data_IF_827737653131
#
_entry.id   IF_827737653131
#
_cell.length_a   1.000
_cell.length_b   1.000
_cell.length_c   1.000
_cell.angle_alpha   90.00
_cell.angle_beta   90.00
_cell.angle_gamma   90.00
#
_symmetry.space_group_name_H-M   'P 1'
#
loop_
_entity.id
_entity.type
_entity.pdbx_description
1 polymer ?
#
# COMPACT_ATOMS: atom_id res chain seq x y z
N UNK A 1 -10.33 19.86 -20.85
CA UNK A 1 -10.97 18.85 -20.98
C UNK A 1 -12.70 19.05 -21.22
N UNK A 2 -13.02 17.53 -21.34
CA UNK A 2 -14.45 17.54 -21.77
C UNK A 2 -15.29 18.02 -20.44
N UNK A 3 -16.37 19.11 -20.33
CA UNK A 3 -17.36 19.29 -19.00
C UNK A 3 -16.96 17.88 -18.35
N UNK A 4 -18.00 16.08 -18.86
CA UNK A 4 -18.66 15.67 -18.93
C UNK A 4 -17.69 14.61 -18.04
N UNK A 5 -16.08 14.76 -18.22
CA UNK A 5 -15.08 14.52 -17.64
C UNK A 5 -14.90 14.97 -16.33
N UNK A 6 -14.38 16.78 -16.18
CA UNK A 6 -14.73 17.29 -14.72
C UNK A 6 -15.97 16.46 -14.21
N UNK A 7 -16.98 16.48 -14.55
CA UNK A 7 -18.45 16.07 -13.32
C UNK A 7 -18.34 14.97 -12.83
N UNK A 8 -17.91 14.02 -14.32
CA UNK A 8 -17.18 12.66 -13.65
C UNK A 8 -16.43 12.79 -12.27
N UNK A 9 -15.04 13.41 -12.87
CA UNK A 9 -14.16 13.23 -11.87
C UNK A 9 -14.42 13.89 -10.43
N UNK A 10 -15.39 15.14 -10.35
CA UNK A 10 -15.81 15.46 -8.92
C UNK A 10 -16.89 14.83 -8.20
N UNK A 11 -17.95 13.76 -9.56
CA UNK A 11 -18.74 12.29 -8.61
C UNK A 11 -18.17 11.44 -7.99
N UNK A 12 -16.51 11.17 -8.32
CA UNK A 12 -15.58 10.49 -7.63
C UNK A 12 -15.29 10.87 -6.26
N UNK A 13 -14.88 12.02 -6.02
CA UNK A 13 -14.87 12.60 -4.97
C UNK A 13 -15.69 12.62 -3.85
N UNK A 14 -17.07 13.11 -4.51
CA UNK A 14 -18.19 12.24 -3.61
C UNK A 14 -18.33 11.07 -2.92
N UNK A 15 -18.16 10.21 -4.05
CA UNK A 15 -17.94 8.73 -3.97
C UNK A 15 -17.01 8.66 -2.97
N UNK A 16 -15.81 9.05 -2.86
CA UNK A 16 -14.88 8.56 -2.13
C UNK A 16 -14.78 8.93 -0.74
N UNK A 17 -15.71 10.06 -0.32
CA UNK A 17 -16.46 10.68 0.72
C UNK A 17 -17.38 9.65 1.30
N UNK A 18 -18.38 9.48 0.84
CA UNK A 18 -19.47 8.33 1.17
C UNK A 18 -18.38 6.86 1.67
N UNK A 19 -17.56 6.32 0.95
CA UNK A 19 -16.69 5.35 0.91
C UNK A 19 -15.96 5.47 2.05
N UNK A 20 -15.20 6.58 3.00
CA UNK A 20 -14.62 6.68 4.09
C UNK A 20 -15.66 6.54 5.47
N UNK A 21 -16.60 7.06 4.89
CA UNK A 21 -17.52 6.15 6.14
C UNK A 21 -18.50 5.39 6.19
N UNK A 22 -17.97 4.20 4.86
CA UNK A 22 -18.66 2.43 4.94
C UNK A 22 -20.11 3.07 4.21
N UNK A 23 -20.03 3.81 3.68
CA UNK A 23 -21.47 4.37 3.54
C UNK A 23 -21.39 3.66 2.05
N UNK A 24 -21.49 2.74 1.45
CA UNK A 24 -21.24 1.85 0.58
C UNK A 24 -22.26 2.15 -0.75
N UNK A 25 -23.61 2.22 -0.59
CA UNK A 25 -24.57 2.23 -0.98
C UNK A 25 -24.89 3.28 -2.21
N UNK A 26 -24.41 4.75 -1.03
CA UNK A 26 -24.23 6.16 -1.64
C UNK A 26 -23.05 6.08 -2.41
N UNK A 27 -21.87 5.40 -1.88
CA UNK A 27 -20.65 5.82 -2.95
C UNK A 27 -21.07 4.96 -4.54
N UNK A 28 -21.11 4.10 -4.32
CA UNK A 28 -21.69 3.03 -5.53
C UNK A 28 -22.82 3.93 -6.58
N UNK A 29 -23.47 4.66 -5.67
CA UNK A 29 -24.25 5.58 -7.04
C UNK A 29 -23.89 6.89 -7.53
N UNK A 30 -22.68 7.31 -6.38
CA UNK A 30 -21.74 8.35 -7.46
C UNK A 30 -21.14 7.76 -8.33
N UNK A 31 -20.26 6.60 -8.07
CA UNK A 31 -19.69 5.83 -8.80
C UNK A 31 -20.12 5.39 -10.14
N UNK A 32 -21.50 5.39 -10.27
CA UNK A 32 -22.49 4.66 -11.44
C UNK A 32 -22.21 6.04 -12.38
N UNK A 33 -22.60 7.14 -11.72
CA UNK A 33 -22.62 8.28 -12.12
C UNK A 33 -21.46 8.86 -13.31
N UNK A 34 -20.26 8.77 -12.18
CA UNK A 34 -19.01 9.43 -12.55
C UNK A 34 -18.93 8.04 -13.82
N UNK A 35 -18.68 7.07 -13.94
CA UNK A 35 -18.16 6.18 -15.03
C UNK A 35 -19.41 6.15 -15.94
N UNK A 36 -20.21 6.68 -15.98
CA UNK A 36 -21.37 7.06 -17.15
C UNK A 36 -21.05 8.51 -17.82
N UNK A 37 -20.42 9.29 -16.95
CA UNK A 37 -19.79 10.72 -17.27
C UNK A 37 -18.47 10.46 -17.97
N UNK A 38 -17.54 9.78 -17.17
CA UNK A 38 -16.61 9.42 -17.60
C UNK A 38 -15.79 7.99 -17.53
N UNK A 39 -16.39 6.89 -18.41
CA UNK A 39 -15.44 5.89 -17.89
C UNK A 39 -14.59 5.35 -18.57
N UNK A 40 -13.48 6.95 -18.71
CA UNK A 40 -12.01 6.32 -19.18
C UNK A 40 -11.19 6.17 -18.03
N UNK A 41 -12.11 7.37 -16.15
CA UNK A 41 -11.51 7.11 -15.66
C UNK A 41 -11.00 5.83 -14.83
N UNK A 42 -10.14 5.51 -14.74
CA UNK A 42 -9.75 3.75 -13.94
C UNK A 42 -10.06 4.03 -12.68
N UNK A 43 -9.86 5.18 -11.67
CA UNK A 43 -10.39 5.09 -10.53
C UNK A 43 -11.23 4.88 -9.66
N UNK A 44 -12.64 5.34 -10.79
CA UNK A 44 -13.75 4.70 -10.68
C UNK A 44 -13.94 2.94 -10.41
N UNK A 45 -13.10 1.96 -10.83
CA UNK A 45 -12.59 0.74 -10.74
C UNK A 45 -11.99 0.42 -9.38
N UNK A 46 -11.27 1.44 -9.52
CA UNK A 46 -10.18 1.09 -7.45
C UNK A 46 -11.06 1.19 -6.28
N UNK A 47 -12.31 2.52 -6.60
CA UNK A 47 -12.81 2.53 -5.39
C UNK A 47 -13.83 1.43 -5.68
N UNK A 48 -14.76 1.15 -6.57
CA UNK A 48 -15.82 -0.20 -6.90
C UNK A 48 -15.07 -1.40 -6.42
N UNK A 49 -13.72 -2.06 -6.46
CA UNK A 49 -13.39 -2.76 -5.95
C UNK A 49 -12.92 -2.81 -4.83
N UNK A 50 -12.51 -1.57 -4.20
CA UNK A 50 -11.97 -0.67 -2.71
C UNK A 50 -13.48 -1.28 -1.97
N UNK A 51 -14.45 -0.49 -2.38
CA UNK A 51 -15.86 -1.12 -1.78
C UNK A 51 -16.45 -2.35 -1.22
N UNK A 52 -16.20 -3.19 -2.74
CA UNK A 52 -16.51 -4.23 -2.44
C UNK A 52 -15.48 -5.14 -1.20
N UNK A 53 -14.35 -5.06 -1.57
CA UNK A 53 -13.28 -5.73 -0.71
C UNK A 53 -13.47 -5.15 0.86
N UNK A 54 -13.93 -3.83 1.57
CA UNK A 54 -14.36 -3.23 2.33
C UNK A 54 -15.57 -4.19 2.88
N UNK A 55 -17.07 -4.16 1.91
CA UNK A 55 -17.99 -5.02 2.08
C UNK A 55 -17.62 -6.29 2.11
N UNK A 56 -16.54 -6.77 2.25
CA UNK A 56 -16.40 -8.64 1.76
C UNK A 56 -16.88 -9.48 1.11
N UNK A 57 -16.91 -8.66 -0.07
CA UNK A 57 -17.68 -8.83 -0.97
C UNK A 57 -16.52 -9.70 -2.12
N UNK A 58 -15.63 -10.22 -1.73
CA UNK A 58 -14.54 -10.79 -2.39
C UNK A 58 -14.42 -11.12 -3.90
N UNK A 59 -15.72 -12.26 -3.77
CA UNK A 59 -15.85 -12.54 -5.20
C UNK A 59 -16.00 -11.32 -6.22
N UNK A 60 -16.67 -10.59 -6.03
CA UNK A 60 -16.87 -9.21 -6.60
C UNK A 60 -16.03 -8.24 -6.91
N UNK A 61 -15.04 -8.12 -5.74
CA UNK A 61 -13.43 -7.55 -6.09
C UNK A 61 -12.43 -7.97 -6.92
N UNK A 62 -12.54 -9.08 -7.16
CA UNK A 62 -11.65 -9.78 -8.12
C UNK A 62 -12.27 -9.74 -9.37
N UNK A 63 -13.45 -10.04 -9.71
CA UNK A 63 -14.00 -9.81 -11.01
C UNK A 63 -13.88 -8.31 -11.54
N UNK A 64 -14.16 -7.28 -10.15
CA UNK A 64 -13.49 -5.81 -11.26
C UNK A 64 -12.36 -5.59 -11.14
N UNK A 65 -11.45 -6.12 -10.21
CA UNK A 65 -10.10 -6.27 -10.31
C UNK A 65 -8.99 -6.98 -11.99
N UNK A 66 -10.02 -7.71 -12.40
CA UNK A 66 -9.40 -8.42 -13.49
C UNK A 66 -9.82 -7.49 -14.71
N UNK A 67 -10.72 -6.27 -14.72
CA UNK A 67 -10.47 -5.25 -15.48
C UNK A 67 -9.71 -4.63 -16.02
N UNK A 68 -8.65 -4.52 -14.92
CA UNK A 68 -6.94 -3.40 -14.86
C UNK A 68 -6.32 -4.70 -15.49
N UNK A 69 -5.59 -4.10 -16.97
CA UNK A 69 -5.09 -4.54 -17.91
C UNK A 69 -3.54 -4.40 -17.13
N UNK A 70 -2.62 -5.11 -17.98
CA UNK A 70 -1.32 -5.45 -17.84
C UNK A 70 -0.43 -4.68 -18.39
N UNK A 71 -1.04 -3.43 -19.26
CA UNK A 71 -0.11 -2.49 -19.76
C UNK A 71 -0.65 -1.27 -19.02
N UNK A 72 -1.33 -1.76 -18.12
CA UNK A 72 -1.54 -0.12 -17.19
C UNK A 72 -0.77 -0.68 -16.00
N UNK A 73 0.61 -0.37 -15.72
CA UNK A 73 1.50 -0.75 -14.64
C UNK A 73 1.72 -0.28 -13.36
N UNK A 74 0.66 0.90 -12.99
CA UNK A 74 0.28 1.38 -11.55
C UNK A 74 -1.15 0.57 -10.87
N UNK A 75 -1.96 0.49 -12.49
CA UNK A 75 -2.88 -0.22 -11.95
C UNK A 75 -3.13 -1.45 -12.04
N UNK A 76 -2.46 -2.50 -12.59
CA UNK A 76 -2.12 -3.79 -12.67
C UNK A 76 -1.12 -4.13 -11.53
N UNK A 77 -0.45 -3.28 -10.97
CA UNK A 77 0.37 -3.74 -9.44
C UNK A 77 -0.97 -3.28 -7.92
N UNK A 78 -2.04 -2.05 -8.52
CA UNK A 78 -2.58 -2.24 -7.42
C UNK A 78 -3.54 -3.32 -7.47
N UNK A 79 -4.03 -4.17 -8.23
CA UNK A 79 -5.11 -5.33 -8.60
C UNK A 79 -3.92 -6.38 -7.56
N UNK A 80 -2.81 -6.89 -7.96
CA UNK A 80 -1.54 -7.88 -7.37
C UNK A 80 -1.40 -7.57 -6.43
N UNK A 81 -1.84 -6.41 -5.55
CA UNK A 81 -1.83 -6.15 -3.91
C UNK A 81 -3.17 -6.24 -3.32
N UNK A 82 -4.25 -5.59 -4.02
CA UNK A 82 -5.70 -6.17 -3.56
C UNK A 82 -5.86 -7.98 -3.67
N UNK A 83 -5.13 -7.95 -4.61
CA UNK A 83 -5.84 -9.85 -4.65
C UNK A 83 -4.81 -10.40 -3.52
N UNK A 84 -3.57 -10.15 -3.00
CA UNK A 84 -2.96 -10.61 -2.31
C UNK A 84 -3.75 -10.68 -0.81
N UNK A 85 -4.11 -8.95 -0.65
CA UNK A 85 -5.00 -9.14 0.71
C UNK A 85 -6.31 -9.57 0.40
N UNK A 86 -7.42 -10.06 -0.38
CA UNK A 86 -8.54 -11.02 -0.75
C UNK A 86 -7.66 -12.46 0.08
N UNK A 87 -6.81 -12.58 -1.00
CA UNK A 87 -5.90 -14.05 -0.44
C UNK A 87 -5.56 -14.17 0.83
N UNK A 88 -5.13 -12.73 1.88
CA UNK A 88 -4.79 -13.20 3.04
C UNK A 88 -6.24 -13.07 4.09
N UNK A 89 -7.36 -12.32 3.47
CA UNK A 89 -8.20 -12.35 4.28
C UNK A 89 -9.13 -13.49 4.38
N UNK A 90 -9.23 -14.54 2.93
CA UNK A 90 -9.92 -15.78 2.64
C UNK A 90 -8.81 -16.84 2.92
N UNK A 91 -7.53 -16.92 3.20
CA UNK A 91 -6.83 -17.91 3.35
C UNK A 91 -5.75 -17.98 4.55
N UNK A 92 -4.78 -17.34 4.37
CA UNK A 92 -3.62 -16.75 5.20
C UNK A 92 -2.81 -15.84 4.04
N UNK A 93 -1.55 -15.31 5.38
CA UNK A 93 -0.55 -14.37 5.29
C UNK A 93 0.49 -15.13 4.68
N UNK A 94 1.07 -16.94 4.50
CA UNK A 94 1.59 -17.07 3.72
C UNK A 94 1.28 -17.05 2.36
N UNK A 95 0.09 -17.60 1.66
CA UNK A 95 -0.35 -17.89 0.74
C UNK A 95 -0.37 -16.26 -0.13
N UNK A 96 -0.78 -15.42 0.63
CA UNK A 96 -1.21 -13.86 0.16
C UNK A 96 0.69 -13.83 -0.01
N UNK A 97 1.46 -13.82 0.69
CA UNK A 97 2.89 -13.11 0.25
C UNK A 97 3.47 -14.10 -1.02
N UNK A 98 3.27 -15.80 -1.17
CA UNK A 98 3.82 -16.16 -2.08
C UNK A 98 3.25 -16.04 -3.44
N UNK A 99 1.91 -15.37 -3.50
CA UNK A 99 1.13 -14.34 -4.43
C UNK A 99 1.72 -13.52 -4.66
N UNK A 100 2.05 -12.36 -3.79
CA UNK A 100 2.53 -11.17 -4.69
C UNK A 100 4.22 -11.20 -4.94
N UNK A 101 4.74 -12.23 -4.07
CA UNK A 101 5.88 -12.29 -4.78
C UNK A 101 6.59 -12.64 -5.99
N UNK A 102 5.55 -13.86 -6.43
CA UNK A 102 5.50 -14.59 -7.75
C UNK A 102 5.05 -13.36 -8.44
N UNK A 103 4.26 -12.44 -8.31
CA UNK A 103 3.83 -11.68 -9.03
C UNK A 103 5.03 -10.32 -9.11
N UNK A 104 5.97 -10.00 -8.34
CA UNK A 104 6.58 -9.10 -8.25
C UNK A 104 7.98 -9.52 -9.03
N UNK A 105 8.29 -11.34 -9.04
CA UNK A 105 9.24 -11.66 -9.56
C UNK A 105 9.24 -11.38 -11.36
N UNK A 106 7.65 -10.77 -11.64
CA UNK A 106 7.53 -10.81 -13.06
C UNK A 106 8.06 -9.58 -13.34
N UNK A 107 8.15 -8.45 -12.80
CA UNK A 107 8.76 -6.70 -12.91
C UNK A 107 10.33 -6.81 -13.16
N UNK A 108 10.67 -6.75 -14.35
CA UNK A 108 11.83 -5.98 -14.26
C UNK A 108 12.45 -5.43 -13.90
N UNK A 109 12.16 -4.05 -13.58
CA UNK A 109 12.66 -2.69 -12.96
C UNK A 109 11.56 -1.79 -12.28
N UNK A 110 11.17 -2.81 -10.99
CA UNK A 110 10.02 -1.88 -10.19
C UNK A 110 11.02 -0.90 -9.42
N UNK A 111 9.83 0.15 -9.64
CA UNK A 111 10.17 1.22 -8.92
C UNK A 111 9.92 1.45 -7.79
N UNK A 112 10.62 2.46 -6.67
CA UNK A 112 10.71 2.59 -5.60
C UNK A 112 8.99 1.94 -4.42
N UNK A 113 8.05 2.73 -5.11
CA UNK A 113 6.64 2.41 -4.62
C UNK A 113 6.33 0.46 -4.42
N UNK A 114 6.82 0.13 -5.84
CA UNK A 114 6.64 -1.60 -6.01
C UNK A 114 7.18 -1.65 -4.64
N UNK A 115 8.87 -1.82 -4.63
CA UNK A 115 9.64 -2.27 -3.52
C UNK A 115 9.11 -1.75 -2.27
N UNK A 116 8.94 -0.74 -1.82
CA UNK A 116 8.05 -0.85 -0.54
C UNK A 116 7.00 -1.34 -0.37
N UNK A 117 6.16 -1.66 -1.17
CA UNK A 117 4.95 -2.80 -1.20
C UNK A 117 5.26 -4.25 -0.47
N UNK A 118 6.43 -4.54 -1.37
CA UNK A 118 7.16 -5.80 -1.34
C UNK A 118 7.54 -6.01 -0.07
N UNK A 119 8.64 -4.65 0.57
CA UNK A 119 9.00 -4.70 1.95
C UNK A 119 7.93 -4.76 3.41
N UNK A 120 7.04 -4.12 2.78
CA UNK A 120 5.82 -4.29 3.63
C UNK A 120 4.82 -5.87 3.83
N UNK A 121 4.74 -6.08 2.93
CA UNK A 121 3.94 -7.61 2.50
C UNK A 121 5.42 -8.73 3.70
N UNK A 122 6.38 -8.65 3.28
CA UNK A 122 7.02 -9.15 4.34
C UNK A 122 7.25 -8.85 5.75
N UNK A 123 7.60 -8.11 6.11
CA UNK A 123 7.14 -6.87 7.39
C UNK A 123 5.88 -7.54 7.95
N UNK A 124 4.78 -7.69 7.16
CA UNK A 124 3.60 -8.15 7.57
C UNK A 124 3.14 -9.74 8.00
N UNK A 125 4.30 -10.51 7.00
CA UNK A 125 3.78 -11.88 7.23
C UNK A 125 5.39 -12.03 7.86
N UNK A 126 6.33 -11.09 9.05
CA UNK A 126 6.96 -11.84 9.47
C UNK A 126 8.72 -12.12 9.26
N UNK A 127 8.52 -12.01 8.08
CA UNK A 127 9.68 -12.14 7.15
C UNK A 127 10.48 -11.01 6.79
N UNK A 128 11.39 -10.85 8.19
CA UNK A 128 12.11 -9.37 8.29
C UNK A 128 13.30 -8.93 7.75
N UNK A 129 13.83 -10.43 7.44
CA UNK A 129 15.42 -10.66 7.11
C UNK A 129 15.26 -10.04 5.53
N UNK A 130 14.14 -10.66 4.91
CA UNK A 130 13.65 -9.90 3.32
C UNK A 130 13.28 -9.09 3.51
N UNK A 131 12.20 -8.45 4.39
CA UNK A 131 11.49 -6.99 4.13
C UNK A 131 13.30 -6.01 4.62
N UNK A 132 13.73 -5.66 5.45
CA UNK A 132 14.97 -5.20 6.00
C UNK A 132 15.92 -4.86 4.29
N UNK A 133 16.36 -6.14 3.77
CA UNK A 133 16.74 -6.40 2.41
C UNK A 133 15.88 -5.13 1.12
N UNK A 134 14.57 -5.14 1.57
CA UNK A 134 14.01 -4.20 0.40
C UNK A 134 13.95 -2.75 1.10
N UNK A 135 13.67 -2.88 2.30
CA UNK A 135 13.94 -1.14 2.92
C UNK A 135 15.37 -0.79 2.51
N UNK A 136 16.65 -1.23 2.81
CA UNK A 136 17.36 -0.79 2.65
C UNK A 136 18.14 -0.56 0.74
N UNK A 137 17.35 -1.60 -0.05
CA UNK A 137 17.62 -1.15 -1.42
C UNK A 137 16.82 0.47 -1.72
N UNK A 138 15.82 0.74 -0.80
CA UNK A 138 15.08 2.16 -1.18
C UNK A 138 16.09 3.16 -0.72
N UNK A 139 16.53 3.05 0.23
CA UNK A 139 17.37 3.88 1.21
C UNK A 139 18.47 4.23 1.04
N UNK A 140 19.21 3.69 0.42
CA UNK A 140 20.52 3.17 -0.02
C UNK A 140 20.12 4.48 -1.57
N UNK A 141 18.95 4.22 -2.41
CA UNK A 141 18.93 5.18 -3.52
C UNK A 141 18.15 6.56 -3.10
N UNK A 142 17.82 7.26 -1.60
CA UNK A 142 17.97 8.17 -1.55
C UNK A 142 18.28 9.22 -0.62
N UNK A 143 18.50 10.46 -1.27
CA UNK A 143 18.89 12.01 -0.41
C UNK A 143 18.86 11.79 0.85
N UNK A 144 19.46 12.03 1.59
CA UNK A 144 19.95 12.27 3.14
C UNK A 144 18.83 12.83 4.24
N UNK A 145 18.04 13.65 3.15
CA UNK A 145 16.81 14.32 4.63
C UNK A 145 15.58 14.36 3.43
N UNK A 146 14.72 13.35 3.94
CA UNK A 146 13.42 12.99 3.51
C UNK A 146 12.42 12.46 4.74
N UNK A 147 11.51 13.17 4.56
CA UNK A 147 9.96 12.12 5.46
C UNK A 147 10.08 11.17 5.31
N UNK A 148 10.21 9.98 3.57
CA UNK A 148 9.96 8.89 3.30
C UNK A 148 11.46 8.28 3.71
N UNK A 149 12.90 8.58 4.16
CA UNK A 149 13.86 8.11 4.44
C UNK A 149 13.52 8.08 5.96
N UNK A 150 12.50 8.99 6.68
CA UNK A 150 12.41 8.67 7.95
C UNK A 150 11.33 7.54 8.15
N UNK A 151 10.74 7.52 7.80
CA UNK A 151 9.75 6.52 7.47
C UNK A 151 10.20 4.81 7.26
N UNK A 152 11.04 5.07 6.10
CA UNK A 152 12.09 3.70 5.93
C UNK A 152 12.86 3.55 6.97
N UNK A 153 13.93 3.81 7.58
CA UNK A 153 14.49 3.91 8.81
C UNK A 153 13.79 3.08 9.66
N UNK A 154 12.90 4.32 10.17
CA UNK A 154 11.82 3.73 11.38
C UNK A 154 11.08 2.17 11.25
N UNK A 155 10.78 1.45 9.59
CA UNK A 155 10.46 0.49 9.16
C UNK A 155 11.35 -0.53 9.87
N UNK A 156 12.48 -0.05 8.94
CA UNK A 156 13.91 -1.40 8.83
C UNK A 156 14.05 -1.07 10.29
N UNK A 157 14.38 -0.47 11.39
CA UNK A 157 15.22 -0.31 12.73
C UNK A 157 13.61 -1.71 13.05
N UNK A 158 12.53 -0.76 13.07
CA UNK A 158 11.40 -1.85 14.06
C UNK A 158 11.63 -3.39 13.49
N UNK A 159 12.13 -3.86 12.10
CA UNK A 159 12.34 -4.95 11.76
C UNK A 159 13.45 -5.60 12.11
N UNK A 160 14.92 -4.93 11.99
CA UNK A 160 15.91 -5.23 13.38
C UNK A 160 15.77 -5.43 14.49
N UNK A 161 15.06 -4.60 14.94
CA UNK A 161 14.77 -5.27 16.57
C UNK A 161 13.68 -6.31 16.56
N UNK A 162 13.15 -6.55 15.80
CA UNK A 162 12.23 -8.22 16.03
C UNK A 162 13.34 -9.37 15.65
N UNK A 163 14.09 -9.41 14.81
CA UNK A 163 15.05 -10.06 14.69
C UNK A 163 16.00 -10.07 15.66
N UNK A 164 15.96 -9.03 16.82
CA UNK A 164 17.35 -9.29 17.89
C UNK A 164 18.82 -8.65 17.43
N UNK A 165 18.82 -7.59 16.07
CA UNK A 165 19.81 -6.68 16.51
C UNK A 165 19.38 -5.37 16.25
N UNK A 166 19.64 -5.33 17.69
CA UNK A 166 19.31 -3.86 18.42
C UNK A 166 20.34 -2.88 17.99
N UNK A 167 21.61 -2.70 18.16
CA UNK A 167 22.60 -1.76 17.33
C UNK A 167 21.83 -1.29 16.04
N UNK A 168 21.57 -1.97 15.42
CA UNK A 168 20.94 -1.16 14.02
C UNK A 168 19.92 -0.32 13.87
N UNK A 169 18.91 -1.43 15.13
CA UNK A 169 17.81 -0.72 15.25
C UNK A 169 17.62 0.08 15.57
N UNK A 170 18.39 0.80 17.07
CA UNK A 170 18.79 2.11 17.27
C UNK A 170 19.44 2.89 16.47
N UNK A 171 20.34 2.70 15.89
CA UNK A 171 20.88 3.62 14.68
C UNK A 171 20.13 4.00 13.35
N UNK A 172 19.26 3.03 13.07
CA UNK A 172 18.24 3.56 12.45
C UNK A 172 17.01 4.34 12.98
N UNK A 173 16.62 4.36 13.92
CA UNK A 173 15.69 4.74 14.73
C UNK A 173 16.12 6.44 15.12
N UNK A 174 17.24 6.59 15.90
CA UNK A 174 17.97 7.61 16.19
C UNK A 174 18.13 8.68 15.15
N UNK A 175 18.79 8.15 13.44
CA UNK A 175 18.67 8.63 12.12
C UNK A 175 17.22 8.91 11.95
N UNK A 176 16.25 8.51 11.82
CA UNK A 176 14.84 8.66 11.70
C UNK A 176 14.63 9.73 12.53
N UNK A 177 14.57 9.73 13.70
CA UNK A 177 14.22 10.82 15.08
C UNK A 177 15.05 12.30 15.11
N UNK A 178 16.41 12.38 14.09
CA UNK A 178 16.89 13.31 13.41
C UNK A 178 16.35 14.17 11.91
N UNK A 179 16.02 13.05 11.44
CA UNK A 179 15.35 14.18 10.52
C UNK A 179 13.56 14.36 10.76
N UNK A 180 13.13 14.01 12.11
CA UNK A 180 11.71 14.02 12.06
C UNK A 180 11.31 14.24 13.92
N UNK A 181 11.93 15.06 14.32
CA UNK A 181 12.52 14.86 15.89
C UNK A 181 11.22 15.41 16.75
N UNK A 182 9.90 15.34 15.96
CA UNK A 182 8.76 15.46 17.11
C UNK A 182 7.76 14.10 16.45
N UNK A 183 8.58 13.09 16.24
CA UNK A 183 7.77 12.02 15.54
C UNK A 183 7.13 11.05 16.74
N UNK A 184 6.07 11.07 17.20
CA UNK A 184 5.48 10.49 18.24
C UNK A 184 5.60 8.90 18.55
N UNK A 185 5.62 8.33 17.30
CA UNK A 185 5.74 6.99 17.15
C UNK A 185 7.09 5.86 16.92
N UNK A 186 8.23 7.34 16.94
CA UNK A 186 9.70 6.42 16.74
C UNK A 186 10.00 6.85 18.16
N UNK A 187 9.63 7.86 19.18
CA UNK A 187 9.99 8.34 20.63
C UNK A 187 9.64 7.54 21.35
N UNK A 188 8.14 6.84 20.97
CA UNK A 188 7.75 6.11 21.58
C UNK A 188 8.31 4.15 21.56
N UNK A 189 9.07 4.02 20.36
CA UNK A 189 9.33 2.97 20.21
C UNK A 189 10.75 3.06 21.00
N UNK A 190 11.37 4.31 20.77
CA UNK A 190 12.51 4.04 21.58
C UNK A 190 12.91 4.29 22.87
N UNK A 191 11.52 4.61 23.60
CA UNK A 191 11.29 4.27 24.76
C UNK A 191 10.91 3.07 25.49
N UNK A 192 10.29 2.12 24.43
CA UNK A 192 10.52 0.70 24.93
C UNK A 192 11.50 0.25 24.73
N UNK A 193 12.35 0.34 23.60
CA UNK A 193 13.42 -0.65 23.31
C UNK A 193 14.37 -0.77 24.30
N UNK A 194 14.11 0.45 24.91
CA UNK A 194 15.47 0.99 26.31
C UNK A 194 15.26 0.49 27.65
N UNK A 195 14.05 -0.07 27.83
CA UNK A 195 13.20 -0.51 29.45
C UNK A 195 13.54 -2.02 29.21
#
# INVERSE_FOLDING_TARGET
>A
KNPNDVIGEFLFLISNLYSSQDNFEKSNFYLNLSNFLNPKFLFNLSLVAENQYSNKQYKKAKKTLEKFKVEDDFYYWYRIKKEAQIISKQRNKKESLNYITAEFAKINEPNNKVIFDIANFYKNSKEYEEAIKYYTKIIDNLDDISEMKADLLYRRGGSYERIGIYDKADEDLLYALKINPDDAYILNYLAYSWL
#
